data_IF_763443050446
#
_entry.id   IF_763443050446
#
_cell.length_a   1.000
_cell.length_b   1.000
_cell.length_c   1.000
_cell.angle_alpha   90.00
_cell.angle_beta   90.00
_cell.angle_gamma   90.00
#
_symmetry.space_group_name_H-M   'P 1'
#
loop_
_entity.id
_entity.type
_entity.pdbx_description
1 polymer ?
#
# COMPACT_ATOMS: atom_id res chain seq x y z
N UNK A 1 -9.71 1.51 24.80
CA UNK A 1 -9.91 0.04 25.16
C UNK A 1 -9.67 -0.39 26.10
N UNK A 2 -9.20 -0.11 26.67
CA UNK A 2 -8.44 -0.36 28.12
C UNK A 2 -7.12 -0.52 28.16
N UNK A 3 -6.64 -1.42 28.89
CA UNK A 3 -5.16 -2.04 29.44
C UNK A 3 -4.01 -0.94 28.34
N UNK A 4 -4.16 -0.08 28.00
CA UNK A 4 -3.28 1.03 27.52
C UNK A 4 -3.63 0.56 25.86
N UNK A 5 -4.31 0.25 24.99
CA UNK A 5 -4.56 -0.40 23.95
C UNK A 5 -5.69 1.04 23.69
N UNK A 6 -5.31 1.48 22.18
CA UNK A 6 -6.34 2.86 21.75
C UNK A 6 -6.71 2.23 20.38
N UNK A 7 -7.72 2.50 20.15
CA UNK A 7 -8.56 2.24 18.55
C UNK A 7 -8.41 3.87 17.75
N UNK A 8 -7.73 3.77 16.25
CA UNK A 8 -8.17 5.00 15.38
C UNK A 8 -8.84 4.27 14.47
N UNK A 9 -10.08 5.00 13.80
CA UNK A 9 -11.26 5.05 13.28
C UNK A 9 -11.05 6.38 12.13
N UNK A 10 -11.55 5.77 10.65
CA UNK A 10 -11.80 7.08 9.93
C UNK A 10 -13.02 6.76 9.79
N UNK A 11 -13.80 8.35 9.47
CA UNK A 11 -14.93 8.31 9.69
C UNK A 11 -15.57 9.26 8.21
N UNK A 12 -14.63 9.06 7.54
CA UNK A 12 -14.48 9.64 5.62
C UNK A 12 -15.53 8.84 4.86
N UNK A 13 -16.19 9.66 4.04
CA UNK A 13 -16.91 8.56 3.23
C UNK A 13 -16.50 7.21 2.89
N UNK A 14 -16.93 6.05 3.02
CA UNK A 14 -16.08 4.89 2.18
C UNK A 14 -14.58 5.10 3.09
N UNK A 15 -14.39 5.39 4.23
CA UNK A 15 -13.28 5.34 5.45
C UNK A 15 -12.02 5.88 3.89
N UNK A 16 -12.42 6.86 3.42
CA UNK A 16 -11.32 6.77 2.39
C UNK A 16 -10.18 7.79 3.22
N UNK A 17 -9.30 7.93 2.78
CA UNK A 17 -7.90 8.60 3.37
C UNK A 17 -7.64 10.07 2.34
N UNK A 18 -7.81 10.92 3.65
CA UNK A 18 -7.99 12.71 2.62
C UNK A 18 -6.47 13.23 3.73
N UNK A 19 -6.13 14.42 3.45
CA UNK A 19 -5.66 15.04 4.26
C UNK A 19 -5.50 15.23 5.78
N UNK A 20 -7.19 15.28 5.57
CA UNK A 20 -7.19 15.68 7.43
C UNK A 20 -7.59 14.18 8.16
N UNK A 21 -7.52 13.13 7.63
CA UNK A 21 -7.70 11.91 8.00
C UNK A 21 -6.08 11.86 8.45
N UNK A 22 -5.15 12.19 7.43
CA UNK A 22 -3.60 11.63 7.54
C UNK A 22 -2.92 12.87 8.32
N UNK A 23 -3.50 13.72 8.21
CA UNK A 23 -3.16 14.18 10.12
C UNK A 23 -3.62 13.90 11.18
N UNK A 24 -4.85 13.62 11.15
CA UNK A 24 -5.41 12.93 12.50
C UNK A 24 -4.61 11.59 12.98
N UNK A 25 -3.93 10.90 11.41
CA UNK A 25 -3.49 9.96 11.55
C UNK A 25 -1.81 10.09 12.55
N UNK A 26 -1.53 10.70 12.02
CA UNK A 26 -0.14 11.22 12.25
C UNK A 26 -0.08 12.00 13.91
N UNK A 27 -1.02 12.93 13.89
CA UNK A 27 -1.01 13.10 15.25
C UNK A 27 -1.46 12.34 16.44
N UNK A 28 -2.60 11.39 16.57
CA UNK A 28 -2.56 9.72 16.68
C UNK A 28 -1.38 8.96 17.06
N UNK A 29 -0.56 9.03 16.08
CA UNK A 29 0.46 8.05 16.69
C UNK A 29 1.44 8.84 18.01
N UNK A 30 1.88 10.18 17.30
CA UNK A 30 1.94 10.96 18.57
C UNK A 30 2.06 11.03 20.04
N UNK A 31 0.51 10.91 20.37
CA UNK A 31 -0.37 10.91 21.16
C UNK A 31 -0.49 9.32 21.95
N UNK A 32 -0.36 8.60 21.17
CA UNK A 32 -0.34 6.93 21.50
C UNK A 32 1.27 7.00 22.27
N UNK A 33 2.42 6.91 21.46
CA UNK A 33 3.53 7.76 21.70
C UNK A 33 3.61 7.58 23.14
N UNK A 34 2.98 8.77 23.63
CA UNK A 34 3.31 9.39 24.79
C UNK A 34 2.14 8.90 26.18
N UNK A 35 1.16 8.01 25.37
CA UNK A 35 0.28 7.88 26.70
C UNK A 35 -0.23 6.56 26.46
N UNK A 36 -0.02 5.71 25.79
CA UNK A 36 -0.57 4.92 25.30
C UNK A 36 0.62 3.60 25.45
N UNK A 37 -0.07 2.53 24.93
CA UNK A 37 0.73 0.72 24.74
C UNK A 37 0.76 0.65 23.63
N UNK A 38 -0.16 0.86 22.56
CA UNK A 38 -0.53 0.18 21.33
C UNK A 38 -1.82 1.03 20.72
N UNK A 39 -1.92 0.58 19.08
CA UNK A 39 -2.76 1.11 18.68
C UNK A 39 -3.55 0.29 17.40
N UNK A 40 -4.62 0.03 17.83
CA UNK A 40 -5.24 -0.76 16.61
C UNK A 40 -6.28 0.26 15.59
N UNK A 41 -6.36 -0.31 14.12
CA UNK A 41 -6.53 0.54 13.50
C UNK A 41 -7.79 -0.18 12.80
N UNK A 42 -9.05 -0.11 13.32
CA UNK A 42 -10.34 -0.38 12.98
C UNK A 42 -11.36 0.45 12.42
N UNK A 43 -12.56 0.00 11.61
CA UNK A 43 -13.70 0.80 11.16
C UNK A 43 -14.47 0.00 11.14
N UNK A 44 -15.85 0.72 11.69
CA UNK A 44 -16.99 -0.04 11.68
C UNK A 44 -18.05 -0.28 10.09
N UNK A 45 -18.72 -0.24 9.91
CA UNK A 45 -19.50 -0.80 8.87
C UNK A 45 -18.75 -1.97 7.71
N UNK A 46 -19.26 -1.61 6.56
CA UNK A 46 -19.27 -2.64 5.54
C UNK A 46 -17.36 -2.91 4.68
N UNK A 47 -16.52 -1.91 5.25
CA UNK A 47 -15.15 -1.73 4.80
C UNK A 47 -14.07 -1.54 5.50
N UNK A 48 -12.97 -1.73 5.27
CA UNK A 48 -11.68 -1.03 5.88
C UNK A 48 -11.85 0.56 5.51
N UNK A 49 -11.31 0.47 4.25
CA UNK A 49 -10.47 1.89 3.73
C UNK A 49 -11.23 1.57 2.24
N UNK A 50 -11.74 2.37 1.70
CA UNK A 50 -11.57 2.67 -0.29
C UNK A 50 -9.88 3.03 -0.75
N UNK A 51 -9.15 3.34 0.37
CA UNK A 51 -7.73 3.85 -0.27
C UNK A 51 -8.06 5.45 -0.54
N UNK A 52 -7.28 6.73 -0.65
CA UNK A 52 -6.58 7.55 -0.50
C UNK A 52 -7.71 8.22 -1.63
N UNK A 53 -8.42 9.48 -1.03
CA UNK A 53 -9.30 10.50 -2.02
C UNK A 53 -8.87 11.01 -3.46
N UNK A 54 -8.60 10.22 -4.10
CA UNK A 54 -7.89 10.22 -5.25
C UNK A 54 -9.01 11.49 -6.30
N UNK A 55 -10.31 11.80 -5.86
CA UNK A 55 -11.17 13.11 -6.40
C UNK A 55 -10.29 14.66 -5.26
N UNK A 56 -9.82 14.04 -4.57
CA UNK A 56 -9.12 15.37 -3.67
C UNK A 56 -7.83 16.09 -4.65
N UNK A 57 -7.04 15.10 -5.05
CA UNK A 57 -6.15 15.00 -5.88
C UNK A 57 -6.17 15.26 -7.31
N UNK A 58 -7.20 15.23 -7.84
CA UNK A 58 -7.77 15.50 -9.55
C UNK A 58 -8.12 17.10 -9.09
N UNK A 59 -9.20 16.90 -8.36
CA UNK A 59 -9.74 18.82 -8.21
C UNK A 59 -8.85 19.67 -7.97
N UNK A 60 -7.74 19.57 -7.19
CA UNK A 60 -6.30 20.14 -7.02
C UNK A 60 -5.18 20.41 -8.65
N UNK A 61 -5.39 19.05 -8.83
CA UNK A 61 -4.92 19.16 -10.59
C UNK A 61 -5.79 20.33 -11.43
N UNK A 62 -7.13 20.07 -11.44
CA UNK A 62 -7.82 20.28 -12.56
C UNK A 62 -7.98 22.60 -12.41
N UNK A 63 -7.09 22.79 -10.53
CA UNK A 63 -7.20 24.18 -10.11
C UNK A 63 -5.63 24.52 -11.04
N UNK A 64 -4.30 24.09 -11.53
CA UNK A 64 -3.37 24.15 -11.96
C UNK A 64 -2.38 23.89 -10.48
N UNK A 65 -2.75 23.70 -9.49
CA UNK A 65 -1.99 23.42 -8.66
C UNK A 65 -1.40 22.13 -8.20
N UNK A 66 -1.02 21.53 -9.26
CA UNK A 66 -0.83 19.49 -9.89
C UNK A 66 0.04 19.26 -9.23
N UNK A 67 1.51 20.09 -9.55
CA UNK A 67 2.61 19.42 -9.40
C UNK A 67 3.53 19.65 -7.71
N UNK A 68 2.84 20.74 -7.04
CA UNK A 68 4.00 20.92 -5.84
C UNK A 68 2.84 20.34 -4.71
N UNK A 69 1.65 20.37 -4.84
CA UNK A 69 0.76 19.96 -4.08
C UNK A 69 0.19 18.43 -4.47
N UNK A 70 0.32 17.97 -5.16
CA UNK A 70 0.35 16.07 -5.38
C UNK A 70 1.68 15.51 -4.73
N UNK A 71 2.94 16.33 -4.70
CA UNK A 71 4.83 15.78 -4.54
C UNK A 71 3.99 16.38 -2.67
N UNK A 72 3.37 17.38 -1.60
CA UNK A 72 2.99 17.20 -0.59
C UNK A 72 2.29 16.45 0.00
N UNK A 73 1.10 15.90 -0.56
CA UNK A 73 0.33 14.85 0.16
C UNK A 73 1.53 13.80 -0.51
N UNK A 74 2.11 12.74 -1.35
CA UNK A 74 2.42 11.67 -1.40
C UNK A 74 3.74 11.54 -0.55
N UNK A 75 4.25 12.99 -0.24
CA UNK A 75 5.69 12.90 0.58
C UNK A 75 5.64 12.89 2.12
N UNK A 76 4.23 13.54 2.20
CA UNK A 76 3.59 13.63 3.68
C UNK A 76 2.98 12.12 4.10
N UNK A 77 1.94 11.50 3.41
CA UNK A 77 1.32 10.26 3.22
C UNK A 77 2.73 9.03 3.47
N UNK A 78 3.95 9.17 3.01
CA UNK A 78 4.90 8.28 2.93
C UNK A 78 5.35 8.78 4.60
N UNK A 79 6.09 9.67 4.73
CA UNK A 79 6.18 10.19 6.14
C UNK A 79 5.20 9.37 6.63
N UNK A 80 3.92 9.46 7.07
CA UNK A 80 2.89 9.36 8.44
C UNK A 80 3.16 7.64 8.27
N UNK A 81 2.92 7.32 7.34
CA UNK A 81 3.09 5.69 7.21
C UNK A 81 4.63 4.88 8.07
N UNK A 82 5.52 5.50 7.28
CA UNK A 82 6.79 5.58 7.89
C UNK A 82 6.77 5.38 9.42
N UNK A 83 6.07 6.72 9.77
CA UNK A 83 6.38 7.05 11.48
C UNK A 83 5.18 5.74 12.34
N UNK A 84 3.99 5.28 11.35
CA UNK A 84 3.50 4.10 11.68
C UNK A 84 4.01 2.78 11.68
N UNK A 85 4.78 2.57 10.66
CA UNK A 85 5.56 1.51 10.79
C UNK A 85 6.63 1.40 11.59
N UNK A 86 7.33 2.57 12.01
CA UNK A 86 8.35 2.52 13.15
C UNK A 86 8.19 3.55 14.32
N UNK A 87 6.83 3.24 15.09
CA UNK A 87 6.69 3.95 15.63
C UNK A 87 6.98 3.02 17.50
N UNK A 88 7.17 3.22 18.23
CA UNK A 88 7.55 2.64 19.49
C UNK A 88 7.00 2.09 20.11
N UNK A 89 5.63 1.37 19.45
CA UNK A 89 4.94 0.47 20.01
C UNK A 89 3.64 0.01 19.00
N UNK A 90 3.50 -1.25 19.16
CA UNK A 90 2.66 -2.09 18.19
C UNK A 90 1.29 -1.38 17.72
N UNK A 91 1.52 -1.22 16.18
CA UNK A 91 0.50 -0.96 15.56
C UNK A 91 -0.44 -2.61 14.98
N UNK A 92 -2.01 -3.03 15.21
CA UNK A 92 -2.48 -3.56 15.00
C UNK A 92 -3.49 -3.36 13.70
N UNK A 93 -4.05 -4.02 12.35
CA UNK A 93 -5.19 -3.10 11.62
C UNK A 93 -5.71 -4.48 11.63
N UNK A 94 -7.12 -4.50 12.04
CA UNK A 94 -8.18 -5.00 11.73
C UNK A 94 -9.10 -4.76 10.72
N UNK A 95 -8.70 -5.36 9.25
CA UNK A 95 -9.74 -5.11 8.32
C UNK A 95 -10.81 -5.93 8.39
N UNK A 96 -11.84 -5.53 8.03
CA UNK A 96 -13.08 -6.17 7.57
C UNK A 96 -13.87 -5.48 5.78
N UNK A 97 -13.99 -6.44 5.29
CA UNK A 97 -14.63 -6.03 3.76
C UNK A 97 -13.15 -5.25 2.96
N UNK A 98 -13.73 -4.23 2.14
CA UNK A 98 -12.83 -3.42 1.38
C UNK A 98 -11.38 -2.90 2.47
N UNK A 99 -10.44 -3.37 1.65
CA UNK A 99 -8.92 -2.41 2.63
C UNK A 99 -8.30 -2.36 0.99
N UNK A 100 -8.25 -1.32 0.30
CA UNK A 100 -7.65 -0.95 -1.08
C UNK A 100 -6.69 0.08 -1.08
N UNK A 101 -6.09 0.37 -1.84
CA UNK A 101 -5.13 1.30 -2.19
C UNK A 101 -4.03 1.69 -0.87
N UNK A 102 -4.53 2.79 -0.66
CA UNK A 102 -4.14 3.75 1.03
C UNK A 102 -4.40 2.67 2.13
N UNK A 103 -5.76 2.16 1.79
CA UNK A 103 -6.36 1.11 2.97
C UNK A 103 -5.17 0.02 3.09
N UNK A 104 -4.84 -0.69 2.09
CA UNK A 104 -3.95 -1.94 1.53
C UNK A 104 -2.71 -1.33 2.31
N UNK A 105 -1.97 -0.41 2.28
CA UNK A 105 -0.85 0.35 2.97
C UNK A 105 -1.06 0.99 4.14
N UNK A 106 -1.82 0.97 4.69
CA UNK A 106 -1.64 0.94 6.01
C UNK A 106 -1.61 -0.67 6.95
N UNK A 107 -2.40 -1.74 5.57
CA UNK A 107 -1.76 -2.89 6.40
C UNK A 107 -0.50 -3.62 6.36
N UNK A 108 0.16 -2.72 5.09
CA UNK A 108 1.59 -2.93 4.97
C UNK A 108 2.63 -2.23 5.68
N UNK A 109 2.22 -1.53 6.27
CA UNK A 109 2.98 -0.62 7.25
C UNK A 109 2.92 -1.01 8.95
N UNK A 110 1.57 -2.01 9.16
CA UNK A 110 1.24 -2.30 10.38
C UNK A 110 2.20 -3.38 10.89
N UNK A 111 2.51 -3.48 12.31
CA UNK A 111 2.93 -4.74 12.86
C UNK A 111 2.24 -6.31 12.84
N UNK A 112 1.45 -5.96 12.88
CA UNK A 112 0.26 -6.95 12.53
C UNK A 112 -0.88 -6.79 11.78
N UNK A 113 -1.67 -7.82 11.16
CA UNK A 113 -3.03 -7.80 11.05
C UNK A 113 -3.48 -8.89 11.49
N UNK A 114 -4.78 -8.53 12.14
CA UNK A 114 -6.06 -9.13 12.21
C UNK A 114 -6.90 -8.70 11.43
N UNK A 115 -6.92 -9.87 10.63
CA UNK A 115 -7.77 -9.80 9.11
C UNK A 115 -9.10 -10.71 9.69
N UNK A 116 -10.47 -10.03 9.18
CA UNK A 116 -11.62 -10.84 9.19
C UNK A 116 -11.76 -12.13 7.74
N UNK A 117 -11.95 -12.79 7.73
CA UNK A 117 -12.13 -13.85 6.72
C UNK A 117 -12.39 -13.59 5.33
N UNK A 118 -14.01 -12.78 5.83
CA UNK A 118 -13.93 -11.67 4.34
C UNK A 118 -13.41 -10.02 3.87
N UNK A 119 -12.30 -10.34 3.85
CA UNK A 119 -11.59 -9.19 3.44
C UNK A 119 -10.93 -9.19 1.92
N UNK A 120 -11.02 -8.34 1.23
CA UNK A 120 -11.01 -7.59 0.04
C UNK A 120 -9.97 -6.44 0.07
N UNK A 121 -8.38 -7.39 0.07
CA UNK A 121 -7.05 -6.90 0.30
C UNK A 121 -6.21 -6.60 -0.96
N UNK A 122 -6.11 -4.99 -1.63
CA UNK A 122 -5.39 -4.84 -2.60
C UNK A 122 -5.07 -3.55 -3.37
N UNK A 123 -3.62 -3.50 -3.69
CA UNK A 123 -3.15 -2.33 -4.47
C UNK A 123 -3.46 -2.08 -5.39
N UNK A 124 -4.77 -1.56 -6.02
CA UNK A 124 -5.74 -0.97 -7.02
C UNK A 124 -5.61 0.05 -7.73
N UNK A 125 -4.42 0.65 -7.71
CA UNK A 125 -4.02 1.57 -7.99
C UNK A 125 -3.68 1.96 -9.93
N UNK A 126 -3.08 1.00 -10.24
CA UNK A 126 -2.76 0.60 -11.01
C UNK A 126 -3.61 0.51 -12.18
N UNK A 127 -5.25 -0.26 -11.51
CA UNK A 127 -6.46 -0.10 -12.52
C UNK A 127 -6.98 1.42 -12.69
N UNK A 128 -6.23 2.39 -11.81
CA UNK A 128 -7.23 3.72 -11.87
C UNK A 128 -6.12 4.72 -12.68
N UNK A 129 -4.71 3.79 -13.67
CA UNK A 129 -4.35 4.66 -14.05
C UNK A 129 -2.97 5.24 -13.36
N UNK A 130 -2.24 4.84 -11.79
CA UNK A 130 -1.77 5.53 -11.13
C UNK A 130 -0.70 4.22 -10.84
N UNK A 131 0.01 4.48 -9.49
CA UNK A 131 0.58 3.54 -8.80
C UNK A 131 0.71 3.82 -7.36
N UNK A 132 0.64 2.88 -6.66
CA UNK A 132 1.41 2.67 -4.98
C UNK A 132 2.06 3.73 -4.98
N UNK A 133 2.10 4.60 -3.93
CA UNK A 133 2.69 6.49 -3.63
C UNK A 133 3.27 6.74 -2.41
N UNK A 134 2.59 5.61 -1.23
CA UNK A 134 2.35 5.69 0.24
C UNK A 134 3.30 4.68 0.88
N UNK A 135 4.28 4.07 -0.32
CA UNK A 135 5.18 2.61 0.42
C UNK A 135 4.18 1.49 -0.34
N UNK A 136 3.58 1.52 -0.69
CA UNK A 136 2.81 -0.02 -0.95
C UNK A 136 3.69 -0.71 -2.45
N UNK A 137 4.42 -0.66 -2.86
CA UNK A 137 5.31 -0.75 -3.72
C UNK A 137 7.13 -1.78 -2.80
N UNK A 138 7.30 -0.82 -2.25
CA UNK A 138 8.32 -1.10 -1.38
C UNK A 138 7.67 -2.32 -0.57
N UNK A 139 6.96 -2.23 0.42
CA UNK A 139 6.15 -2.88 1.57
C UNK A 139 5.97 -4.20 0.60
N UNK A 140 5.52 -4.67 -0.21
CA UNK A 140 5.01 -5.56 -0.80
C UNK A 140 6.51 -6.24 -1.43
N UNK A 141 7.13 -5.65 -2.26
CA UNK A 141 8.56 -5.99 -2.42
C UNK A 141 9.74 -6.73 -1.62
N UNK A 142 9.41 -5.54 -0.10
CA UNK A 142 9.75 -6.88 0.89
C UNK A 142 9.34 -7.75 1.61
N UNK A 143 7.99 -7.50 1.74
CA UNK A 143 7.10 -9.21 2.31
C UNK A 143 7.49 -10.42 1.16
N UNK A 144 7.82 -10.03 -0.13
CA UNK A 144 8.34 -11.26 -1.15
C UNK A 144 10.09 -11.49 -0.70
N UNK A 145 10.63 -10.04 -0.94
CA UNK A 145 12.16 -11.02 -0.52
C UNK A 145 12.40 -11.35 0.61
N UNK A 146 11.67 -11.49 2.00
CA UNK A 146 11.46 -11.99 3.54
C UNK A 146 10.76 -13.45 3.44
N UNK A 147 9.87 -13.49 2.27
CA UNK A 147 9.66 -14.60 2.55
C UNK A 147 9.85 -16.04 1.93
N UNK A 148 10.46 -16.95 3.21
CA UNK A 148 11.04 -17.97 2.87
C UNK A 148 10.61 -18.99 1.72
N UNK A 149 9.16 -19.06 1.39
CA UNK A 149 8.61 -20.12 0.22
C UNK A 149 9.32 -19.40 -1.20
N UNK A 150 10.06 -17.93 -1.18
CA UNK A 150 10.36 -17.49 -2.31
C UNK A 150 12.00 -18.38 -2.89
N UNK A 151 11.80 -18.43 -4.13
CA UNK A 151 13.14 -18.90 -5.01
C UNK A 151 14.17 -17.82 -4.42
N UNK A 152 14.94 -17.88 -4.25
CA UNK A 152 16.48 -17.41 -4.60
C UNK A 152 16.38 -16.60 -5.41
N UNK A 153 17.11 -14.92 -5.10
CA UNK A 153 17.76 -13.91 -5.76
C UNK A 153 16.34 -13.21 -5.88
N UNK A 154 16.91 -12.18 -6.81
CA UNK A 154 15.61 -10.63 -6.42
C UNK A 154 14.88 -10.67 -7.48
N UNK A 155 14.77 -11.40 -8.83
CA UNK A 155 14.07 -11.39 -9.86
C UNK A 155 12.84 -11.96 -9.09
N UNK A 156 12.93 -13.13 -8.65
CA UNK A 156 11.31 -13.99 -8.31
C UNK A 156 10.20 -12.63 -7.06
N UNK A 157 11.15 -12.33 -6.31
CA UNK A 157 10.04 -11.13 -5.43
C UNK A 157 9.76 -10.37 -6.50
N UNK A 158 10.53 -9.15 -7.42
CA UNK A 158 10.39 -8.38 -7.70
C UNK A 158 9.48 -8.53 -8.92
N UNK A 159 9.24 -9.97 -9.53
CA UNK A 159 7.92 -10.47 -10.84
C UNK A 159 7.02 -10.61 -9.58
N UNK A 160 6.98 -11.65 -8.51
CA UNK A 160 5.61 -11.30 -7.83
C UNK A 160 5.33 -10.30 -7.41
N UNK A 161 5.77 -9.12 -7.01
CA UNK A 161 5.58 -7.99 -6.41
C UNK A 161 4.86 -6.61 -7.68
N UNK A 162 5.70 -6.70 -8.99
CA UNK A 162 4.91 -6.16 -9.86
C UNK A 162 3.56 -7.14 -10.93
N UNK A 163 3.40 -8.10 -11.20
CA UNK A 163 2.27 -9.29 -10.88
C UNK A 163 0.99 -8.99 -10.14
N UNK A 164 1.25 -8.50 -9.06
CA UNK A 164 0.51 -8.57 -7.84
C UNK A 164 0.00 -7.38 -8.16
N UNK A 165 0.67 -5.93 -8.09
CA UNK A 165 0.61 -4.44 -8.56
C UNK A 165 0.09 -4.14 -9.43
N UNK A 166 0.90 -4.56 -10.73
CA UNK A 166 0.42 -4.10 -12.30
C UNK A 166 -0.44 -4.80 -12.71
N UNK A 167 -1.44 -5.88 -12.62
CA UNK A 167 -2.76 -6.33 -12.30
C UNK A 167 -3.42 -5.70 -11.49
N UNK A 168 -3.35 -5.49 -10.91
CA UNK A 168 -4.13 -4.52 -9.72
C UNK A 168 -4.93 -5.43 -8.69
N UNK A 169 -4.25 -7.25 -8.28
CA UNK A 169 -4.96 -7.90 -7.79
C UNK A 169 -5.64 -7.61 -6.74
N UNK A 170 -6.44 -7.96 -6.21
CA UNK A 170 -7.46 -7.66 -4.96
C UNK A 170 -7.60 -9.57 -4.39
N UNK A 171 -7.61 -9.47 -3.17
CA UNK A 171 -7.83 -11.20 -2.84
C UNK A 171 -9.28 -10.60 -2.54
N UNK A 172 -10.12 -11.85 -2.50
CA UNK A 172 -11.23 -12.12 -2.47
C UNK A 172 -11.45 -13.04 -1.08
N UNK A 173 -10.75 -13.22 -0.03
CA UNK A 173 -10.72 -13.55 1.27
C UNK A 173 -9.25 -13.39 2.05
N UNK A 174 -8.92 -13.16 3.04
CA UNK A 174 -8.42 -13.13 4.12
C UNK A 174 -6.89 -14.12 3.69
N UNK A 175 -7.58 -15.65 3.39
CA UNK A 175 -6.13 -16.25 3.30
C UNK A 175 -5.82 -16.63 1.91
N UNK A 176 -6.30 -15.65 1.02
CA UNK A 176 -6.09 -15.32 -0.23
C UNK A 176 -5.04 -14.37 -0.14
N UNK A 177 -5.29 -13.57 0.25
CA UNK A 177 -4.43 -12.17 0.76
C UNK A 177 -3.29 -12.60 1.22
N UNK A 178 -3.29 -13.99 1.78
CA UNK A 178 -1.65 -14.38 2.33
C UNK A 178 -1.17 -15.00 1.37
N UNK A 179 -1.22 -15.79 0.39
CA UNK A 179 -1.31 -16.43 -0.91
C UNK A 179 -0.57 -15.15 -1.85
N UNK A 180 -1.19 -14.16 -2.01
CA UNK A 180 -0.88 -13.01 -3.11
C UNK A 180 0.46 -11.92 -2.00
N UNK A 181 0.50 -12.25 -1.29
CA UNK A 181 1.43 -11.55 -0.05
C UNK A 181 1.04 -10.22 0.29
N UNK A 182 -0.49 -9.73 0.45
CA UNK A 182 -1.07 -8.60 1.53
C UNK A 182 -1.15 -9.12 2.77
N UNK A 183 -1.10 -9.74 3.74
CA UNK A 183 -0.93 -10.84 4.61
C UNK A 183 0.25 -11.63 4.89
N UNK A 184 0.53 -11.42 6.01
CA UNK A 184 2.19 -12.41 6.32
C UNK A 184 1.16 -13.83 6.72
N UNK A 185 2.26 -14.38 7.12
CA UNK A 185 1.69 -16.05 7.65
C UNK A 185 1.53 -16.02 8.95
N UNK A 186 2.27 -14.96 9.60
CA UNK A 186 1.69 -15.00 10.98
C UNK A 186 0.83 -13.73 11.65
N UNK A 187 0.16 -13.09 10.33
CA UNK A 187 -1.03 -12.36 10.97
C UNK A 187 -2.57 -13.27 11.14
N UNK A 188 -3.32 -12.65 12.36
CA UNK A 188 -4.14 -13.16 11.99
C UNK A 188 -5.62 -13.29 11.51
N UNK A 189 -6.14 -14.29 11.56
CA UNK A 189 -7.73 -14.30 10.80
C UNK A 189 -8.52 -14.73 11.86
N UNK A 190 -9.73 -13.87 11.62
CA UNK A 190 -10.93 -13.82 12.28
C UNK A 190 -12.36 -14.51 11.85
N UNK A 191 -12.85 -15.01 12.26
CA UNK A 191 -14.54 -15.67 11.56
C UNK A 191 -15.60 -15.27 11.20
N UNK A 192 -15.38 -14.34 12.78
CA UNK A 192 -16.87 -13.68 13.26
C UNK A 192 -16.46 -12.21 13.40
N UNK A 193 -17.06 -11.35 12.79
CA UNK A 193 -16.76 -10.60 12.36
C UNK A 193 -16.61 -9.36 14.01
N UNK A 194 -17.84 -9.74 14.62
CA UNK A 194 -18.63 -8.98 15.95
C UNK A 194 -17.37 -9.22 16.78
N UNK A 195 -16.42 -10.48 16.27
CA UNK A 195 -14.99 -10.70 17.45
C UNK A 195 -13.71 -9.80 17.56
N UNK A 196 -14.04 -9.28 15.66
CA UNK A 196 -12.68 -8.73 15.11
C UNK A 196 -11.70 -7.73 16.28
N UNK A 197 -12.31 -7.06 16.34
CA UNK A 197 -12.00 -5.74 17.33
C UNK A 197 -11.77 -6.32 18.71
N UNK A 198 -12.13 -7.63 19.15
CA UNK A 198 -11.83 -7.99 20.16
C UNK A 198 -10.51 -8.58 20.20
N UNK A 199 -10.47 -9.55 19.26
CA UNK A 199 -9.03 -10.63 18.86
C UNK A 199 -7.83 -9.28 18.41
N UNK A 200 -8.26 -8.46 17.75
CA UNK A 200 -7.01 -7.46 17.37
C UNK A 200 -6.96 -6.99 18.56
N UNK A 201 -7.83 -6.39 19.91
CA UNK A 201 -6.86 -6.01 20.93
C UNK A 201 -6.01 -7.30 21.74
N UNK A 202 -6.91 -8.72 21.87
CA UNK A 202 -5.83 -9.36 22.25
C UNK A 202 -4.67 -9.49 21.66
N UNK A 203 -4.18 -9.31 20.30
CA UNK A 203 -2.88 -9.29 19.43
C UNK A 203 -2.37 -8.21 20.09
N UNK A 204 -2.65 -6.86 20.25
CA UNK A 204 -2.03 -5.77 20.72
C UNK A 204 -1.50 -6.02 22.29
N UNK A 205 -2.20 -6.77 22.88
CA UNK A 205 -1.95 -7.00 24.27
C UNK A 205 -0.80 -8.17 24.36
N UNK A 206 -0.43 -9.03 23.26
CA UNK A 206 0.29 -10.07 23.31
C UNK A 206 1.62 -9.20 22.74
N UNK A 207 1.44 -8.41 21.86
CA UNK A 207 2.30 -7.61 21.06
C UNK A 207 3.39 -6.80 22.43
N UNK A 208 2.22 -6.59 22.67
CA UNK A 208 3.13 -4.99 24.09
C UNK A 208 4.05 -5.80 24.41
N UNK A 209 3.92 -6.68 25.25
CA UNK A 209 4.92 -7.40 25.44
C UNK A 209 6.20 -7.61 25.20
N UNK A 210 6.66 -8.22 24.29
CA UNK A 210 7.74 -8.09 23.34
C UNK A 210 8.05 -7.39 22.14
N UNK A 211 7.43 -6.34 21.88
CA UNK A 211 7.45 -5.56 21.30
C UNK A 211 8.84 -5.15 20.73
N UNK A 212 9.58 -4.89 19.42
CA UNK A 212 10.82 -4.84 18.99
C UNK A 212 10.04 -4.00 18.21
N UNK A 213 10.99 -2.53 18.02
CA UNK A 213 10.08 -1.61 16.97
C UNK A 213 11.61 -2.23 15.57
N UNK A 214 10.84 -2.28 14.79
CA UNK A 214 11.71 -2.60 13.24
C UNK A 214 12.65 -1.47 12.90
N UNK A 215 13.74 -2.15 12.47
CA UNK A 215 14.89 -1.64 11.66
C UNK A 215 14.42 -1.42 10.52
N UNK A 216 14.93 -0.13 10.08
CA UNK A 216 15.15 0.39 8.41
C UNK A 216 15.70 -0.52 7.85
N UNK A 217 14.81 -1.32 6.81
CA UNK A 217 15.55 -2.28 5.64
C UNK A 217 16.36 -1.12 4.48
N UNK A 218 17.43 -2.31 4.30
CA UNK A 218 18.36 -2.16 2.70
C UNK A 218 18.11 -3.19 1.75
N UNK A 219 18.55 -2.54 0.16
CA UNK A 219 18.15 -3.67 -0.48
C UNK A 219 19.07 -3.80 -1.90
N UNK A 220 19.44 -4.78 -2.02
CA UNK A 220 19.94 -4.65 -3.34
C UNK A 220 19.49 -5.39 -4.98
N UNK A 221 18.69 -3.88 -5.48
CA UNK A 221 18.16 -4.76 -6.68
C UNK A 221 18.77 -4.60 -7.91
N UNK A 222 18.72 -4.80 -9.12
CA UNK A 222 19.11 -5.09 -10.07
C UNK A 222 19.04 -4.24 -11.34
N UNK A 223 18.50 -3.24 -10.87
CA UNK A 223 18.04 -1.75 -11.79
C UNK A 223 17.74 -2.27 -12.86
N UNK A 224 18.47 -1.78 -13.85
CA UNK A 224 18.45 -1.49 -15.79
C UNK A 224 17.88 -2.95 -15.91
N UNK A 225 18.69 -4.18 -15.44
CA UNK A 225 18.46 -5.61 -15.63
C UNK A 225 17.62 -6.23 -15.62
N UNK A 226 16.74 -5.92 -14.37
CA UNK A 226 15.31 -6.03 -13.86
C UNK A 226 14.36 -5.50 -14.44
N UNK A 227 14.51 -4.19 -14.87
CA UNK A 227 13.80 -3.57 -15.74
C UNK A 227 13.50 -3.94 -17.09
N UNK A 228 14.40 -4.43 -17.71
CA UNK A 228 14.30 -4.42 -19.46
C UNK A 228 13.72 -6.07 -19.17
N UNK A 229 14.13 -7.31 -18.40
CA UNK A 229 13.14 -8.21 -18.33
C UNK A 229 11.67 -7.83 -18.19
N UNK A 230 11.46 -7.05 -17.40
CA UNK A 230 9.67 -6.71 -16.86
C UNK A 230 9.29 -6.32 -17.77
N UNK A 231 10.31 -4.83 -18.66
CA UNK A 231 9.83 -4.54 -19.85
C UNK A 231 9.39 -5.61 -21.03
N UNK A 232 10.08 -6.64 -21.60
CA UNK A 232 9.41 -7.72 -22.35
C UNK A 232 8.77 -8.47 -22.25
N UNK A 233 8.22 -8.66 -20.46
CA UNK A 233 7.17 -9.06 -20.45
C UNK A 233 6.14 -8.44 -20.42
N UNK A 234 5.72 -7.17 -20.55
CA UNK A 234 4.88 -5.99 -20.72
C UNK A 234 5.03 -6.11 -22.62
N UNK A 235 5.98 -5.94 -22.91
CA UNK A 235 5.80 -6.30 -24.52
C UNK A 235 4.95 -7.38 -25.30
N UNK A 236 5.39 -8.64 -24.73
CA UNK A 236 4.68 -9.99 -24.68
C UNK A 236 3.10 -9.39 -24.83
N UNK A 237 2.63 -8.79 -23.52
CA UNK A 237 1.58 -8.56 -22.98
C UNK A 237 0.38 -7.57 -24.04
N UNK A 238 1.14 -6.48 -24.55
CA UNK A 238 0.76 -6.26 -25.32
C UNK A 238 0.45 -6.54 -27.12
N UNK A 239 1.72 -7.51 -27.75
CA UNK A 239 1.56 -7.85 -28.64
C UNK A 239 0.36 -9.12 -27.94
N UNK A 240 0.28 -9.61 -27.30
CA UNK A 240 -1.49 -10.60 -27.61
C UNK A 240 -2.52 -9.77 -27.04
N UNK A 241 -2.60 -8.48 -27.15
CA UNK A 241 -3.70 -7.22 -26.78
C UNK A 241 -4.31 -7.84 -25.48
N UNK A 242 -3.62 -8.05 -24.45
CA UNK A 242 -4.02 -8.49 -22.99
C UNK A 242 -3.80 -7.17 -22.49
N UNK A 243 -2.73 -6.28 -22.58
CA UNK A 243 -3.36 -4.57 -22.35
C UNK A 243 -3.44 -3.74 -22.55
N UNK A 244 -3.39 -2.35 -22.76
CA UNK A 244 -3.26 -1.25 -23.80
C UNK A 244 -2.16 -0.84 -23.76
N UNK A 245 -1.63 0.72 -24.08
CA UNK A 245 -0.62 1.05 -24.28
C UNK A 245 -0.43 1.88 -23.09
N UNK A 246 -1.37 2.45 -22.75
CA UNK A 246 -1.76 2.90 -21.31
C UNK A 246 -1.29 2.50 -20.22
N UNK A 247 -1.80 1.34 -19.93
CA UNK A 247 -1.21 0.05 -19.24
C UNK A 247 0.20 -0.39 -18.76
N UNK A 248 1.31 -0.18 -20.65
CA UNK A 248 2.56 -0.67 -20.11
C UNK A 248 3.11 0.55 -19.53
N UNK A 249 2.53 1.73 -20.01
CA UNK A 249 2.91 2.61 -19.79
C UNK A 249 3.51 2.65 -17.81
N UNK A 250 2.20 2.69 -17.40
CA UNK A 250 2.14 2.29 -16.29
C UNK A 250 2.70 1.29 -15.31
N UNK A 251 2.36 -0.11 -16.09
CA UNK A 251 3.61 -0.71 -15.41
C UNK A 251 5.20 -1.17 -15.93
N UNK A 252 5.96 0.14 -16.76
CA UNK A 252 6.62 0.66 -16.88
C UNK A 252 7.32 1.39 -15.66
N UNK A 253 6.31 2.25 -14.97
CA UNK A 253 7.03 3.15 -13.87
C UNK A 253 6.81 1.92 -12.39
N UNK A 254 5.82 1.37 -12.32
CA UNK A 254 6.04 0.25 -11.55
C UNK A 254 7.36 -1.25 -11.49
N UNK A 255 7.91 -0.87 -12.79
CA UNK A 255 8.98 -1.60 -12.90
C UNK A 255 10.13 -0.75 -12.95
N UNK A 256 10.12 0.50 -12.47
CA UNK A 256 11.30 1.55 -12.30
C UNK A 256 11.13 1.33 -11.23
N UNK A 257 10.12 1.19 -10.00
CA UNK A 257 10.25 1.15 -8.81
C UNK A 257 11.20 0.10 -8.01
N UNK A 258 10.01 -0.87 -8.84
CA UNK A 258 10.62 -2.50 -8.07
C UNK A 258 12.09 -3.05 -8.82
N UNK A 259 12.38 -2.29 -9.59
CA UNK A 259 13.95 -2.92 -10.06
C UNK A 259 14.76 -2.27 -9.13
N UNK A 260 14.56 -0.85 -8.25
CA UNK A 260 14.89 0.29 -7.94
C UNK A 260 15.83 1.36 -8.86
N UNK A 261 15.49 1.55 -10.06
CA UNK A 261 15.78 2.63 -10.85
C UNK A 261 16.87 2.65 -11.18
N UNK A 262 18.36 3.74 -10.78
CA UNK A 262 19.30 3.42 -11.77
C UNK A 262 20.49 3.03 -10.64
N UNK A 263 19.84 2.21 -10.27
CA UNK A 263 20.95 1.34 -9.63
C UNK A 263 21.31 -0.54 -10.25
N UNK A 264 22.46 -1.09 -9.32
CA UNK A 264 22.53 -2.59 -9.66
C UNK A 264 22.79 -3.58 -8.47
N UNK A 265 23.20 -4.28 -8.60
CA UNK A 265 23.43 -5.38 -7.31
C UNK A 265 24.59 -5.49 -6.39
N UNK A 266 25.73 -4.33 -6.87
CA UNK A 266 26.78 -3.65 -6.62
C UNK A 266 26.52 -2.63 -5.07
N UNK A 267 24.72 -2.04 -5.05
CA UNK A 267 24.88 -0.90 -4.67
C UNK A 267 23.32 -1.11 -3.81
N UNK A 268 24.18 -1.05 -2.41
CA UNK A 268 22.73 -1.00 -1.60
C UNK A 268 21.97 0.33 -1.45
N UNK A 269 20.63 0.50 -1.95
CA UNK A 269 19.42 1.25 -1.84
C UNK A 269 19.01 1.00 -0.62
N UNK A 270 18.22 2.12 0.44
CA UNK A 270 17.47 2.12 1.74
C UNK A 270 15.62 2.41 1.11
N UNK A 271 15.00 2.03 1.91
CA UNK A 271 13.77 2.82 1.90
C UNK A 271 13.16 3.93 1.36
N UNK A 272 14.25 4.97 1.20
CA UNK A 272 14.07 6.23 1.30
C UNK A 272 13.88 6.45 -0.44
N UNK A 273 15.05 5.99 -0.73
CA UNK A 273 15.32 5.56 -2.40
C UNK A 273 14.00 5.08 -3.26
N UNK A 274 13.81 4.01 -2.61
CA UNK A 274 12.12 3.20 -3.17
C UNK A 274 10.78 4.51 -3.30
N UNK A 275 11.19 5.01 -1.87
CA UNK A 275 9.86 6.08 -1.79
C UNK A 275 9.73 6.88 -2.52
N UNK A 276 11.15 7.71 -3.06
CA UNK A 276 11.30 8.49 -3.76
C UNK A 276 10.85 8.01 -5.76
N UNK A 277 11.44 6.94 -5.80
CA UNK A 277 11.01 6.57 -7.08
C UNK A 277 9.40 5.85 -7.23
N UNK A 278 8.67 5.78 -6.28
CA UNK A 278 7.26 5.83 -6.02
C UNK A 278 6.18 7.15 -6.05
N UNK A 279 7.44 8.58 -5.53
CA UNK A 279 6.63 9.77 -5.37
C UNK A 279 6.84 10.48 -6.72
N UNK A 280 8.41 10.09 -7.50
CA UNK A 280 8.43 10.08 -9.32
C UNK A 280 7.18 10.03 -10.16
N UNK A 281 7.49 8.40 -10.00
CA UNK A 281 6.59 7.53 -11.16
C UNK A 281 4.73 7.80 -10.72
N UNK A 282 4.33 8.23 -9.50
CA UNK A 282 3.05 9.09 -9.11
C UNK A 282 2.74 10.21 -9.77
N UNK A 283 3.56 10.80 -9.94
CA UNK A 283 3.52 11.94 -10.79
C UNK A 283 3.77 12.60 -11.84
N UNK A 284 4.63 11.13 -12.35
CA UNK A 284 4.63 11.40 -13.80
C UNK A 284 3.39 10.59 -14.43
N UNK A 285 2.27 9.66 -13.50
CA UNK A 285 1.24 9.20 -13.93
C UNK A 285 0.30 10.26 -13.56
N UNK A 286 0.24 10.66 -13.34
CA UNK A 286 -0.81 11.37 -12.42
C UNK A 286 -0.94 12.51 -13.85
N UNK A 287 -0.06 13.12 -14.14
CA UNK A 287 0.14 14.50 -15.37
C UNK A 287 -0.06 13.49 -16.82
N UNK A 288 -0.78 12.11 -17.20
CA UNK A 288 -1.33 11.14 -17.92
C UNK A 288 -2.71 11.92 -18.16
N UNK A 289 -2.94 12.13 -19.70
CA UNK A 289 -4.58 12.75 -19.53
C UNK A 289 -5.76 11.11 -19.62
N UNK A 290 -5.14 9.97 -19.71
CA UNK A 290 -5.90 9.04 -19.76
C UNK A 290 -5.66 8.11 -18.27
N UNK A 291 -4.78 9.04 -17.45
CA UNK A 291 -4.85 8.31 -16.08
C UNK A 291 -5.97 9.24 -15.29
N UNK A 292 -6.09 10.56 -16.31
CA UNK A 292 -6.66 11.64 -15.31
C UNK A 292 -8.02 11.30 -15.59
N UNK A 293 -8.44 10.94 -17.09
CA UNK A 293 -9.80 9.76 -17.32
C UNK A 293 -10.15 9.04 -16.97
N UNK A 294 -9.21 7.93 -16.36
CA UNK A 294 -9.92 6.71 -15.61
C UNK A 294 -10.47 7.02 -14.38
N UNK A 295 -9.84 8.03 -13.74
CA UNK A 295 -9.98 8.83 -12.09
C UNK A 295 -11.45 9.32 -12.59
N UNK A 296 -11.90 10.36 -13.30
CA UNK A 296 -12.68 11.19 -13.38
C UNK A 296 -13.80 9.80 -13.77
N UNK A 297 -13.77 8.72 -14.15
CA UNK A 297 -14.76 7.57 -14.93
C UNK A 297 -14.83 7.12 -13.66
N UNK A 298 -13.89 7.05 -12.64
CA UNK A 298 -14.55 6.13 -11.38
C UNK A 298 -15.42 7.28 -10.57
N UNK A 299 -14.94 8.52 -10.48
CA UNK A 299 -15.93 9.23 -9.94
C UNK A 299 -17.07 9.46 -10.16
N UNK A 300 -17.73 9.79 -11.90
CA UNK A 300 -18.69 9.98 -12.44
C UNK A 300 -19.57 8.95 -12.15
N UNK A 301 -18.58 7.45 -12.61
CA UNK A 301 -19.64 6.57 -12.57
C UNK A 301 -19.43 5.13 -11.58
N UNK A 302 -18.46 5.19 -10.85
CA UNK A 302 -18.19 4.48 -10.25
C UNK A 302 -17.31 2.96 -10.84
N UNK A 303 -17.22 3.15 -11.81
CA UNK A 303 -16.74 2.26 -12.71
C UNK A 303 -15.05 2.14 -13.31
N UNK A 304 -14.53 1.48 -12.93
CA UNK A 304 -12.85 1.03 -13.68
C UNK A 304 -13.03 1.25 -15.34
N UNK A 305 -12.54 2.54 -16.01
CA UNK A 305 -12.27 1.80 -17.57
C UNK A 305 -10.83 1.25 -17.90
N UNK A 306 -10.75 0.79 -18.87
CA UNK A 306 -9.28 0.60 -19.50
C UNK A 306 -9.53 1.66 -20.64
N UNK A 307 -8.46 2.23 -21.35
CA UNK A 307 -8.51 3.94 -22.36
C UNK A 307 -6.93 3.02 -22.84
#
# INVERSE_FOLDING_TARGET
MGDGVTVFEIHSRGNSIDMNTMQFLDKSIDTVSNSYKAMVIYNEGSMFSAGANVGEALFLGNIGLETELVDKIVEYGQKVYQKLKYSNFPVISAPSGMALGGGCEILLHSNFVQAHVESYIGLTEAALGICPAWGGCKELLSRFEHNKNMPNGPMPAIMKAFQTIGLAKTSTSAPEACEIGFLRSEDGITMNKDRLLHDAKLAAIYLIKNYVKPEKLSYRLPGRTAFAALELGLKGMIDNGQISEHDKFIGQQIATILSGGDTDMLNEVDEDHILKLESNSIQTLFKQPKSQERIEKLLETGKIIRN
#
